data_IF_651310087755
#
_entry.id   IF_651310087755
#
_cell.length_a   1.000
_cell.length_b   1.000
_cell.length_c   1.000
_cell.angle_alpha   90.00
_cell.angle_beta   90.00
_cell.angle_gamma   90.00
#
_symmetry.space_group_name_H-M   'P 1'
#
loop_
_entity.id
_entity.type
_entity.pdbx_description
1 polymer ?
#
# COMPACT_ATOMS: atom_id res chain seq x y z
N UNK A 1 0.92 11.64 -6.90
CA UNK A 1 1.84 12.66 -7.56
C UNK A 1 1.22 13.87 -6.65
N UNK A 2 0.64 14.39 -5.70
CA UNK A 2 0.54 15.10 -5.02
C UNK A 2 1.34 15.65 -3.68
N UNK A 3 1.72 13.63 -3.19
CA UNK A 3 2.75 13.67 -2.14
C UNK A 3 4.03 13.82 -2.78
N UNK A 4 4.70 14.19 -3.46
CA UNK A 4 5.90 14.52 -4.26
C UNK A 4 6.04 15.72 -3.95
N UNK A 5 6.99 16.48 -3.01
CA UNK A 5 7.26 18.01 -2.83
C UNK A 5 7.32 18.57 -4.21
N UNK A 6 8.72 17.88 -4.83
CA UNK A 6 9.03 18.34 -6.31
C UNK A 6 7.86 18.59 -6.95
N UNK A 7 6.70 17.63 -7.00
CA UNK A 7 5.86 17.84 -7.91
C UNK A 7 4.50 19.01 -7.68
N UNK A 8 4.44 19.58 -6.41
CA UNK A 8 3.65 20.15 -5.47
C UNK A 8 4.59 21.80 -5.97
N UNK A 9 5.75 21.87 -5.66
CA UNK A 9 6.26 23.05 -6.21
C UNK A 9 6.52 23.13 -7.84
N UNK A 10 6.55 22.25 -8.84
CA UNK A 10 6.35 22.53 -10.43
C UNK A 10 4.39 22.91 -10.33
N UNK A 11 3.50 22.81 -9.92
CA UNK A 11 2.34 22.89 -9.83
C UNK A 11 2.06 24.54 -9.21
N UNK A 12 2.72 24.60 -7.90
CA UNK A 12 2.85 26.08 -7.21
C UNK A 12 3.62 27.14 -8.73
N UNK A 13 4.84 26.69 -8.78
CA UNK A 13 5.33 27.79 -10.23
C UNK A 13 4.68 28.02 -11.29
N UNK A 14 4.21 26.84 -11.46
CA UNK A 14 3.09 26.89 -13.11
C UNK A 14 1.79 28.27 -12.82
N UNK A 15 1.56 27.74 -11.38
CA UNK A 15 0.67 28.96 -10.58
C UNK A 15 1.35 30.00 -10.69
N UNK A 16 2.12 30.72 -10.06
CA UNK A 16 2.86 31.34 -10.22
C UNK A 16 3.48 32.29 -10.65
N UNK A 17 4.12 31.72 -12.28
CA UNK A 17 4.60 32.43 -13.11
C UNK A 17 4.10 32.70 -14.61
N UNK A 18 3.00 31.67 -14.61
CA UNK A 18 1.86 31.43 -15.67
C UNK A 18 0.56 32.18 -15.66
N UNK A 19 0.10 31.20 -14.27
CA UNK A 19 -1.38 31.37 -14.23
C UNK A 19 -1.97 32.93 -13.51
N UNK A 20 -1.18 33.54 -12.62
CA UNK A 20 -1.57 34.27 -12.10
C UNK A 20 -1.09 35.71 -12.37
N UNK A 21 0.06 35.24 -13.41
CA UNK A 21 0.51 36.97 -14.33
C UNK A 21 -0.43 37.20 -15.15
N UNK A 22 -1.26 36.14 -15.54
CA UNK A 22 -2.24 36.58 -16.73
C UNK A 22 -3.78 37.26 -16.04
N UNK A 23 -3.74 37.30 -14.94
CA UNK A 23 -5.13 37.47 -14.65
C UNK A 23 -5.27 38.83 -14.59
N UNK A 24 -6.49 39.22 -15.52
CA UNK A 24 -6.81 40.76 -15.83
C UNK A 24 -8.06 41.35 -14.80
N UNK A 25 -8.26 42.42 -14.45
CA UNK A 25 -9.09 42.49 -13.31
C UNK A 25 -10.07 41.80 -13.71
N UNK A 26 -11.25 41.46 -12.69
CA UNK A 26 -12.23 41.09 -13.14
C UNK A 26 -12.27 39.33 -13.39
N UNK A 27 -11.33 39.12 -13.49
CA UNK A 27 -11.52 37.49 -13.67
C UNK A 27 -12.09 36.54 -12.59
N UNK A 28 -12.28 35.30 -12.83
CA UNK A 28 -12.74 34.39 -12.41
C UNK A 28 -12.28 33.10 -12.24
N UNK A 29 -11.54 32.98 -11.17
CA UNK A 29 -11.04 31.72 -11.01
C UNK A 29 -11.61 30.35 -10.94
N UNK A 30 -11.40 29.06 -10.92
CA UNK A 30 -12.16 28.45 -10.62
C UNK A 30 -11.54 27.37 -10.16
N UNK A 31 -11.02 26.27 -9.03
CA UNK A 31 -9.88 25.60 -8.61
C UNK A 31 -11.15 24.51 -8.37
N UNK A 32 -10.70 23.82 -9.13
CA UNK A 32 -11.31 22.20 -8.74
C UNK A 32 -10.21 20.58 -8.48
N UNK A 33 -10.14 20.06 -7.40
CA UNK A 33 -9.54 19.39 -7.35
C UNK A 33 -10.10 18.42 -6.33
N UNK A 34 -9.39 17.47 -5.75
CA UNK A 34 -9.41 16.17 -4.83
C UNK A 34 -8.08 16.57 -3.75
N UNK A 35 -8.03 16.81 -2.75
CA UNK A 35 -7.21 17.41 -1.35
C UNK A 35 -6.83 16.44 -1.15
N UNK A 36 -5.23 15.95 -1.48
CA UNK A 36 -4.15 15.00 -1.39
C UNK A 36 -3.51 15.10 -0.12
N UNK A 37 -3.08 16.33 0.27
CA UNK A 37 -2.28 16.60 0.54
C UNK A 37 -2.64 18.53 1.47
N UNK A 38 -2.12 19.18 2.87
CA UNK A 38 -2.08 20.21 3.30
C UNK A 38 -1.59 20.94 2.55
N UNK A 39 -0.34 20.83 2.17
CA UNK A 39 0.35 21.66 0.96
C UNK A 39 0.35 21.84 -0.30
N UNK A 40 -1.53 21.09 -0.21
CA UNK A 40 -1.48 21.12 -2.27
C UNK A 40 -1.63 23.18 -2.68
N UNK A 41 -2.26 22.81 -3.70
CA UNK A 41 -2.37 24.20 -4.43
C UNK A 41 -3.14 24.80 -3.88
N UNK A 42 -4.55 24.36 -3.43
CA UNK A 42 -5.21 25.14 -2.61
C UNK A 42 -4.74 25.55 -1.27
N UNK A 43 -4.03 24.62 -0.74
CA UNK A 43 -3.41 25.20 0.71
C UNK A 43 -2.63 25.81 0.76
N UNK A 44 -1.90 26.25 -0.05
CA UNK A 44 -0.53 27.42 -0.57
C UNK A 44 -1.92 28.56 -0.65
N UNK A 45 -2.93 28.40 -1.95
CA UNK A 45 -3.52 29.47 -2.31
C UNK A 45 -4.21 30.28 -0.71
N UNK A 46 -4.39 29.54 -0.30
CA UNK A 46 -5.20 30.07 1.52
C UNK A 46 -4.05 30.44 2.27
N UNK A 47 -2.63 29.79 2.21
CA UNK A 47 -1.90 30.06 3.33
C UNK A 47 -1.31 31.54 3.12
N UNK A 48 -1.36 32.40 4.45
CA UNK A 48 -0.51 33.49 4.06
C UNK A 48 1.27 33.74 3.94
N UNK A 49 1.81 31.97 4.58
CA UNK A 49 2.88 31.95 4.27
C UNK A 49 3.92 32.50 2.75
N UNK A 50 2.35 31.79 1.71
CA UNK A 50 2.81 31.91 0.13
C UNK A 50 2.32 33.02 -0.63
N UNK A 51 1.87 33.97 0.39
CA UNK A 51 1.98 35.65 -0.41
C UNK A 51 0.18 35.49 0.59
N UNK A 52 -0.33 37.12 0.16
CA UNK A 52 -1.67 37.18 0.34
C UNK A 52 -2.90 36.38 -0.05
N UNK A 53 -3.50 36.23 0.66
CA UNK A 53 -4.39 35.26 -0.31
C UNK A 53 -5.72 35.77 -0.72
N UNK A 54 -5.75 35.71 -2.01
CA UNK A 54 -7.17 36.21 -3.21
C UNK A 54 -8.48 36.16 -2.26
N UNK A 55 -9.81 36.31 -2.26
CA UNK A 55 -10.71 36.30 -1.64
C UNK A 55 -11.56 34.74 -2.22
N UNK A 56 -10.95 33.94 -1.97
CA UNK A 56 -11.72 32.05 -2.26
C UNK A 56 -12.74 31.96 -1.78
N UNK A 57 -13.43 31.25 -1.93
CA UNK A 57 -14.88 30.85 -1.64
C UNK A 57 -14.76 29.51 -1.97
N UNK A 58 -14.52 28.64 -0.46
CA UNK A 58 -13.95 27.07 -0.73
C UNK A 58 -15.64 26.57 -0.48
N UNK A 59 -15.40 25.80 -1.36
CA UNK A 59 -16.65 24.62 -1.05
C UNK A 59 -16.13 22.95 -0.91
N UNK A 60 -16.41 22.67 0.21
CA UNK A 60 -16.53 20.98 -0.09
C UNK A 60 -17.33 20.32 -0.21
N UNK A 61 -17.35 19.18 -0.57
CA UNK A 61 -18.37 18.12 -0.94
C UNK A 61 -17.63 16.79 -0.45
N UNK A 62 -17.91 16.54 1.16
CA UNK A 62 -17.63 15.33 1.70
C UNK A 62 -18.50 14.57 0.88
N UNK A 63 -17.96 13.18 0.74
CA UNK A 63 -18.78 11.72 0.43
C UNK A 63 -19.27 11.42 1.46
N UNK A 64 -19.22 11.81 3.01
CA UNK A 64 -20.51 11.22 3.92
C UNK A 64 -20.41 12.95 4.34
N UNK A 65 -21.76 13.30 4.52
CA UNK A 65 -22.33 14.37 4.68
C UNK A 65 -22.04 14.83 6.64
N UNK A 66 -21.65 16.13 6.64
CA UNK A 66 -21.36 16.64 7.86
C UNK A 66 -22.74 17.75 8.34
N UNK A 67 -22.48 18.15 9.79
CA UNK A 67 -23.01 19.04 10.00
C UNK A 67 -23.38 20.15 9.27
N UNK A 68 -22.21 21.46 8.44
CA UNK A 68 -22.38 21.35 7.71
C UNK A 68 -22.33 21.45 5.96
N UNK A 69 -22.56 20.84 5.90
CA UNK A 69 -22.76 20.51 4.55
C UNK A 69 -23.23 21.30 3.89
N UNK A 70 -22.80 21.87 2.56
CA UNK A 70 -22.81 22.70 1.52
C UNK A 70 -23.78 22.88 0.60
N UNK A 71 -24.62 21.66 0.52
CA UNK A 71 -26.06 21.07 -0.06
C UNK A 71 -27.30 20.40 0.64
N UNK A 72 -26.81 20.96 1.79
CA UNK A 72 -27.87 20.29 3.12
C UNK A 72 -28.61 18.58 2.89
N UNK A 73 -27.67 18.49 2.81
CA UNK A 73 -27.72 16.44 3.16
C UNK A 73 -27.74 16.47 4.74
N UNK A 74 -28.92 15.35 5.07
CA UNK A 74 -28.33 15.32 6.31
C UNK A 74 -27.31 14.20 6.98
N UNK A 75 -26.77 14.75 8.26
CA UNK A 75 -25.21 14.07 8.45
C UNK A 75 -25.44 12.48 8.42
N UNK A 76 -24.22 12.13 7.54
CA UNK A 76 -24.28 10.14 7.45
C UNK A 76 -24.47 9.99 5.96
N UNK A 77 -25.55 11.52 4.57
CA UNK A 77 -26.08 10.73 3.87
C UNK A 77 -24.78 10.91 2.52
N UNK A 78 -25.05 9.55 2.43
CA UNK A 78 -23.91 9.66 0.83
C UNK A 78 -24.15 10.97 -0.01
N UNK A 79 -22.82 11.52 -0.63
CA UNK A 79 -22.88 13.06 -1.84
C UNK A 79 -23.63 11.96 -3.16
N UNK A 80 -23.22 10.58 -3.42
CA UNK A 80 -23.59 9.77 -4.37
C UNK A 80 -23.72 8.37 -4.25
N UNK A 81 -25.32 8.36 -4.13
CA UNK A 81 -25.97 7.32 -3.02
C UNK A 81 -25.87 6.12 -4.28
N UNK A 82 -26.00 6.36 -5.11
CA UNK A 82 -25.52 5.51 -6.72
C UNK A 82 -24.56 4.51 -6.49
N UNK A 83 -23.56 5.20 -6.58
CA UNK A 83 -22.59 4.93 -6.82
C UNK A 83 -21.10 4.53 -5.83
N UNK A 84 -21.72 5.25 -4.25
CA UNK A 84 -20.77 4.91 -3.27
C UNK A 84 -21.61 5.16 -1.84
N UNK A 85 -22.76 4.29 -1.76
CA UNK A 85 -23.72 4.14 -0.54
C UNK A 85 -23.21 3.91 0.40
N UNK A 86 -23.89 3.72 1.53
CA UNK A 86 -23.49 3.33 3.08
C UNK A 86 -22.46 1.99 3.74
N UNK A 87 -22.30 1.62 2.59
CA UNK A 87 -22.01 0.08 2.52
C UNK A 87 -20.11 0.22 2.10
N UNK A 88 -20.28 1.15 1.20
CA UNK A 88 -18.72 1.66 0.40
C UNK A 88 -17.99 2.40 1.59
N UNK A 89 -18.81 3.64 2.31
CA UNK A 89 -18.72 4.81 3.32
C UNK A 89 -17.90 3.73 3.99
N UNK A 90 -18.74 2.85 5.22
CA UNK A 90 -17.97 2.30 5.85
C UNK A 90 -16.55 1.63 5.66
N UNK A 91 -16.60 0.41 4.76
CA UNK A 91 -15.83 0.04 3.89
C UNK A 91 -14.42 1.16 4.08
N UNK A 92 -14.40 2.54 3.76
CA UNK A 92 -13.29 3.06 3.48
C UNK A 92 -13.22 4.16 4.96
N UNK A 93 -14.39 4.05 6.18
CA UNK A 93 -13.94 4.48 7.10
C UNK A 93 -13.04 3.63 7.95
N UNK A 94 -13.01 2.31 7.44
CA UNK A 94 -11.29 1.60 8.07
C UNK A 94 -10.40 1.99 7.95
N UNK A 95 -9.94 3.03 6.46
CA UNK A 95 -9.21 3.60 6.47
C UNK A 95 -8.68 5.14 6.76
N UNK A 96 -8.97 5.67 8.20
CA UNK A 96 -9.27 6.86 8.75
C UNK A 96 -8.41 8.37 7.92
N UNK A 97 -7.22 8.02 7.77
CA UNK A 97 -5.71 8.64 6.98
C UNK A 97 -6.73 9.24 5.75
N UNK A 98 -6.84 8.10 4.86
CA UNK A 98 -7.32 7.99 3.36
C UNK A 98 -8.80 8.60 3.19
N UNK A 99 -9.54 8.34 4.33
CA UNK A 99 -11.17 8.45 4.05
C UNK A 99 -10.95 9.99 4.74
N UNK A 100 -10.47 10.62 5.30
CA UNK A 100 -10.19 11.91 5.67
C UNK A 100 -9.92 13.02 4.44
N UNK A 101 -8.94 12.47 3.70
CA UNK A 101 -8.04 13.31 2.33
C UNK A 101 -9.29 13.26 1.51
N UNK A 102 -9.21 12.13 0.65
CA UNK A 102 -9.49 11.57 -0.33
C UNK A 102 -11.40 11.92 -0.31
N UNK A 103 -11.61 11.12 0.56
CA UNK A 103 -13.24 11.60 0.73
C UNK A 103 -14.17 12.35 1.57
N UNK A 104 -13.57 12.95 2.46
CA UNK A 104 -14.00 14.44 3.27
C UNK A 104 -12.91 15.46 2.99
N UNK A 105 -12.31 15.66 1.99
CA UNK A 105 -11.65 16.54 1.34
C UNK A 105 -10.93 17.49 2.76
N UNK A 106 -10.17 16.10 4.31
CA UNK A 106 -9.60 17.12 4.95
C UNK A 106 -8.37 16.04 5.42
N UNK A 107 -7.05 16.91 4.18
CA UNK A 107 -5.82 15.91 4.08
C UNK A 107 -5.67 16.61 5.70
N UNK A 108 -5.43 15.71 6.72
CA UNK A 108 -4.71 16.31 7.37
C UNK A 108 -3.22 16.03 7.68
N UNK A 109 -2.28 17.53 8.03
CA UNK A 109 -0.94 17.67 8.48
C UNK A 109 -0.48 16.12 7.94
N UNK A 110 0.75 16.04 7.43
CA UNK A 110 1.54 15.16 7.36
C UNK A 110 2.55 15.39 8.49
N UNK A 111 2.63 16.58 9.80
CA UNK A 111 2.71 16.45 10.90
C UNK A 111 2.98 15.24 11.65
N UNK A 112 3.97 14.48 11.61
CA UNK A 112 4.43 13.32 12.04
C UNK A 112 4.78 12.39 10.76
N UNK A 113 5.76 11.84 11.08
CA UNK A 113 6.55 10.50 10.22
C UNK A 113 5.47 10.04 10.14
N UNK A 114 5.54 9.05 8.87
CA UNK A 114 4.94 8.16 8.29
C UNK A 114 4.16 7.20 8.99
N UNK A 115 5.40 6.47 10.13
CA UNK A 115 5.34 5.30 10.56
C UNK A 115 6.50 5.99 12.27
N UNK A 116 5.31 6.38 13.25
CA UNK A 116 5.94 6.48 14.33
C UNK A 116 6.34 5.43 15.18
N UNK A 117 7.65 5.76 15.80
CA UNK A 117 8.95 4.78 16.93
C UNK A 117 7.80 3.70 17.48
N UNK A 118 6.59 4.69 17.87
CA UNK A 118 5.72 3.34 19.00
C UNK A 118 4.72 3.00 18.45
N UNK A 119 4.61 2.39 17.45
CA UNK A 119 3.93 1.78 16.73
C UNK A 119 4.23 0.25 16.67
N UNK A 120 5.96 0.06 16.43
CA UNK A 120 6.52 -1.14 16.39
C UNK A 120 6.29 -1.86 17.15
N UNK A 121 5.50 -3.03 17.20
CA UNK A 121 5.77 -4.33 18.20
C UNK A 121 6.95 -4.62 18.41
N UNK A 122 7.29 -5.70 19.00
CA UNK A 122 8.55 -6.51 19.36
C UNK A 122 8.65 -8.02 19.92
N UNK A 123 9.08 -8.58 18.95
CA UNK A 123 9.27 -10.44 19.05
C UNK A 123 10.63 -10.59 20.38
N UNK A 124 10.24 -11.60 21.05
CA UNK A 124 11.47 -12.45 21.71
C UNK A 124 11.64 -13.70 20.98
N UNK A 125 10.39 -14.42 20.78
CA UNK A 125 10.41 -16.11 20.38
C UNK A 125 9.20 -15.64 18.88
N UNK A 126 10.08 -15.81 17.70
CA UNK A 126 9.29 -16.17 16.64
C UNK A 126 7.78 -16.76 16.13
N UNK A 127 7.04 -16.71 16.25
CA UNK A 127 5.74 -18.24 16.24
C UNK A 127 5.76 -18.97 15.27
N UNK A 128 5.11 -19.88 14.65
CA UNK A 128 5.56 -20.79 13.60
C UNK A 128 4.30 -20.22 12.71
N UNK A 129 5.43 -20.25 11.55
CA UNK A 129 4.95 -19.31 10.41
C UNK A 129 4.67 -19.96 9.48
N UNK A 130 3.61 -19.91 8.75
CA UNK A 130 3.19 -21.02 7.83
C UNK A 130 3.63 -20.41 6.33
N UNK A 131 3.33 -18.92 6.11
CA UNK A 131 3.57 -18.05 5.17
C UNK A 131 4.91 -17.10 5.33
N UNK A 132 5.99 -17.43 4.72
CA UNK A 132 7.20 -16.70 4.42
C UNK A 132 7.78 -16.64 2.82
N UNK A 133 7.98 -15.04 2.93
CA UNK A 133 8.50 -14.33 1.60
C UNK A 133 9.48 -13.67 2.07
N UNK A 134 10.70 -13.30 0.71
CA UNK A 134 11.22 -12.65 0.93
C UNK A 134 11.64 -11.17 -0.08
N UNK A 135 11.52 -10.10 0.40
CA UNK A 135 11.60 -9.02 -0.31
C UNK A 135 13.24 -8.18 -0.67
N UNK A 136 12.87 -7.60 -2.03
CA UNK A 136 14.79 -8.11 -2.46
C UNK A 136 14.19 -6.49 -3.01
N UNK A 137 15.17 -5.08 -2.44
CA UNK A 137 14.88 -3.91 -2.94
C UNK A 137 16.50 -3.88 -3.78
N UNK A 138 16.66 -3.79 -4.84
CA UNK A 138 18.16 -3.58 -5.31
C UNK A 138 18.09 -2.70 -6.73
N UNK A 139 17.45 -1.02 -5.91
CA UNK A 139 17.75 -0.17 -6.69
C UNK A 139 19.06 0.62 -7.05
N UNK A 140 19.81 0.38 -7.80
CA UNK A 140 20.81 0.90 -8.27
C UNK A 140 21.25 2.14 -8.93
N UNK A 141 21.56 3.36 -8.52
CA UNK A 141 22.11 4.93 -9.38
C UNK A 141 22.94 4.60 -10.10
N UNK A 142 24.18 3.79 -10.17
CA UNK A 142 25.07 4.26 -11.19
C UNK A 142 25.83 2.67 -11.44
N UNK A 143 26.44 2.60 -12.53
CA UNK A 143 26.98 1.05 -12.89
C UNK A 143 28.69 0.54 -11.99
N UNK A 144 29.48 2.18 -11.40
CA UNK A 144 30.80 1.75 -11.19
C UNK A 144 30.32 1.70 -10.34
N UNK A 145 29.98 1.96 -8.73
CA UNK A 145 29.78 1.92 -7.76
C UNK A 145 28.78 0.76 -6.88
N UNK A 146 29.06 0.90 -5.79
CA UNK A 146 28.16 -0.42 -4.59
C UNK A 146 27.41 0.62 -4.51
N UNK A 147 26.05 0.09 -4.71
CA UNK A 147 24.79 0.84 -4.15
C UNK A 147 24.21 0.02 -3.03
N UNK A 148 23.22 0.64 -2.02
CA UNK A 148 22.61 -0.27 -1.02
C UNK A 148 21.79 -0.76 -1.65
N UNK A 149 21.52 -2.11 -1.15
CA UNK A 149 20.88 -3.57 -1.52
C UNK A 149 19.97 -3.67 0.02
N UNK A 150 18.49 -3.74 -0.60
CA UNK A 150 17.71 -4.45 1.26
C UNK A 150 17.25 -5.62 0.68
N UNK A 151 17.82 -6.97 1.67
CA UNK A 151 16.63 -7.67 1.38
C UNK A 151 16.09 -8.67 2.66
N UNK A 152 14.92 -8.38 2.86
CA UNK A 152 14.08 -9.19 4.01
C UNK A 152 13.30 -9.90 4.21
N UNK A 153 13.43 -10.72 5.01
CA UNK A 153 12.72 -11.87 5.00
C UNK A 153 11.10 -11.65 6.51
N UNK A 154 10.36 -11.73 5.20
CA UNK A 154 8.96 -11.55 6.16
C UNK A 154 8.03 -13.05 6.26
N UNK A 155 7.75 -13.09 7.64
CA UNK A 155 6.64 -14.25 7.91
C UNK A 155 5.08 -13.87 8.38
N UNK A 156 3.89 -14.07 8.32
CA UNK A 156 2.51 -13.75 8.51
C UNK A 156 2.09 -15.07 9.33
N UNK A 157 1.41 -14.83 10.23
CA UNK A 157 0.53 -15.74 11.17
C UNK A 157 -0.41 -14.88 11.33
N UNK A 158 -1.62 -15.34 11.07
CA UNK A 158 -3.03 -14.50 11.14
C UNK A 158 -2.93 -13.20 10.66
N UNK A 159 -3.60 -12.09 11.39
CA UNK A 159 -3.38 -10.96 10.70
C UNK A 159 -2.37 -10.23 11.32
N UNK A 160 -1.39 -11.13 11.86
CA UNK A 160 0.04 -10.18 12.08
C UNK A 160 1.15 -10.72 11.21
N UNK A 161 1.93 -9.49 11.08
CA UNK A 161 3.28 -9.88 10.47
C UNK A 161 4.87 -9.36 11.13
N UNK A 162 5.59 -10.29 10.81
CA UNK A 162 6.84 -10.50 11.66
C UNK A 162 7.99 -9.94 10.77
N UNK A 163 8.89 -9.65 10.54
CA UNK A 163 9.97 -8.68 10.03
C UNK A 163 11.23 -10.03 10.77
N UNK A 164 11.38 -11.16 10.33
CA UNK A 164 12.02 -11.95 10.73
C UNK A 164 13.69 -12.04 10.83
N UNK A 165 14.32 -11.28 9.37
CA UNK A 165 15.96 -11.30 9.17
C UNK A 165 15.91 -9.90 7.82
N UNK A 166 16.58 -8.70 8.17
CA UNK A 166 16.76 -7.58 7.73
C UNK A 166 18.47 -7.50 7.16
N UNK A 167 19.02 -7.32 5.40
CA UNK A 167 20.25 -6.88 5.43
C UNK A 167 20.29 -5.97 4.54
N UNK A 168 20.79 -5.07 4.72
CA UNK A 168 21.05 -3.84 4.47
C UNK A 168 22.45 -3.48 4.51
N UNK A 169 22.95 -3.16 2.72
CA UNK A 169 24.64 -3.21 2.92
C UNK A 169 24.60 -2.64 1.37
N UNK A 170 25.73 -1.91 0.90
CA UNK A 170 26.50 -1.53 0.21
C UNK A 170 26.80 -2.74 -0.47
N UNK A 171 26.28 -3.04 -2.02
CA UNK A 171 26.82 -4.39 -2.94
C UNK A 171 26.75 -4.09 -4.21
N UNK A 172 27.60 -4.48 -5.07
CA UNK A 172 27.81 -4.65 -6.30
C UNK A 172 27.12 -6.21 -6.57
N UNK A 173 26.37 -6.13 -8.05
CA UNK A 173 26.06 -6.92 -8.49
C UNK A 173 26.49 -8.59 -8.21
N UNK A 174 27.70 -9.08 -8.47
CA UNK A 174 27.72 -10.20 -7.85
C UNK A 174 27.91 -10.44 -6.48
N UNK A 175 27.97 -9.90 -5.63
CA UNK A 175 27.95 -9.85 -4.25
C UNK A 175 26.22 -9.53 -4.05
N UNK A 176 25.71 -9.12 -4.35
CA UNK A 176 24.28 -8.92 -4.65
C UNK A 176 23.44 -10.22 -4.81
N UNK A 177 23.81 -11.33 -5.67
CA UNK A 177 23.71 -12.46 -6.55
C UNK A 177 23.84 -13.43 -5.10
N UNK A 178 25.01 -13.31 -4.70
CA UNK A 178 25.84 -14.46 -3.50
C UNK A 178 24.40 -13.80 -2.02
N UNK A 179 24.78 -12.84 -1.41
CA UNK A 179 23.75 -12.43 -0.47
C UNK A 179 22.23 -13.00 -1.21
N UNK A 180 21.68 -13.00 -1.57
CA UNK A 180 20.11 -13.67 -2.45
C UNK A 180 20.45 -15.18 -1.74
N UNK A 181 21.58 -15.47 -2.86
CA UNK A 181 21.31 -17.07 -2.23
C UNK A 181 21.90 -17.58 -0.83
N UNK A 182 22.14 -17.01 -0.18
CA UNK A 182 22.95 -16.76 1.01
C UNK A 182 21.59 -16.69 2.03
N UNK A 183 20.79 -15.95 1.73
CA UNK A 183 19.50 -15.78 2.97
C UNK A 183 18.45 -16.58 1.96
N UNK A 184 18.33 -17.28 0.89
CA UNK A 184 17.81 -18.63 0.49
C UNK A 184 18.18 -19.57 1.23
N UNK A 185 19.40 -19.89 1.62
CA UNK A 185 19.61 -20.75 2.15
C UNK A 185 19.58 -21.01 3.66
N UNK A 186 19.60 -19.82 4.37
CA UNK A 186 19.27 -19.35 5.85
C UNK A 186 17.50 -19.77 5.88
N UNK A 187 17.02 -19.12 4.88
CA UNK A 187 15.30 -19.52 4.91
C UNK A 187 14.55 -20.26 3.99
N UNK A 188 15.08 -21.23 4.04
CA UNK A 188 14.04 -22.31 2.66
C UNK A 188 12.95 -21.80 2.49
N UNK A 189 12.01 -21.86 3.98
CA UNK A 189 10.44 -21.46 3.70
C UNK A 189 9.87 -20.41 2.96
N UNK A 190 11.00 -19.61 2.78
CA UNK A 190 10.80 -18.03 1.77
C UNK A 190 10.84 -18.21 0.24
N UNK A 191 9.05 -19.06 0.00
CA UNK A 191 9.19 -19.74 -1.17
C UNK A 191 8.60 -18.53 -1.96
N UNK A 192 8.49 -17.69 -1.73
CA UNK A 192 8.23 -16.03 -2.76
C UNK A 192 9.54 -15.41 -2.82
N UNK A 193 9.89 -14.77 -3.51
CA UNK A 193 11.26 -14.17 -3.40
C UNK A 193 10.34 -13.26 -4.17
N UNK A 194 10.00 -11.59 -3.74
CA UNK A 194 9.73 -10.61 -4.69
C UNK A 194 10.88 -9.98 -4.92
N UNK A 195 11.05 -9.51 -6.01
CA UNK A 195 11.56 -8.66 -6.81
C UNK A 195 11.58 -7.55 -7.43
N UNK A 196 12.05 -6.49 -7.45
CA UNK A 196 11.40 -4.97 -7.66
C UNK A 196 11.35 -4.89 -9.37
N UNK A 197 10.48 -4.64 -10.15
CA UNK A 197 10.85 -5.10 -11.55
C UNK A 197 11.68 -3.62 -11.94
N UNK A 198 12.69 -2.93 -11.37
CA UNK A 198 13.09 -1.60 -12.10
C UNK A 198 14.81 -2.39 -11.84
N UNK A 199 15.25 -1.18 -12.74
CA UNK A 199 16.90 -0.94 -12.03
C UNK A 199 17.83 -2.61 -12.45
N UNK A 200 18.45 -3.29 -11.66
CA UNK A 200 19.13 -4.06 -11.60
C UNK A 200 17.61 -6.19 -11.21
N UNK A 201 17.05 -5.46 -11.14
CA UNK A 201 15.46 -6.11 -10.27
C UNK A 201 15.61 -7.69 -11.73
N UNK A 202 15.24 -6.90 -13.23
CA UNK A 202 15.05 -7.80 -14.47
C UNK A 202 16.21 -8.86 -14.44
N UNK A 203 17.36 -8.43 -14.25
CA UNK A 203 18.72 -8.94 -14.57
C UNK A 203 18.63 -10.05 -13.58
N UNK A 204 18.58 -9.78 -12.13
CA UNK A 204 18.77 -10.18 -10.81
C UNK A 204 17.44 -11.62 -11.07
N UNK A 205 16.61 -11.72 -11.59
CA UNK A 205 15.66 -12.38 -11.80
C UNK A 205 16.13 -13.48 -12.97
N UNK A 206 16.76 -12.71 -14.07
CA UNK A 206 16.73 -13.40 -14.63
C UNK A 206 18.32 -14.82 -14.91
N UNK A 207 18.95 -14.27 -14.11
CA UNK A 207 20.25 -14.99 -13.33
C UNK A 207 19.96 -15.93 -12.21
N UNK A 208 19.16 -15.71 -11.44
CA UNK A 208 18.07 -16.65 -10.30
C UNK A 208 17.37 -17.54 -10.68
N UNK A 209 16.58 -17.21 -11.65
CA UNK A 209 15.30 -17.82 -12.13
C UNK A 209 15.49 -19.66 -12.07
N UNK A 210 16.76 -19.73 -12.88
CA UNK A 210 17.09 -21.28 -13.10
C UNK A 210 17.35 -21.84 -12.06
N UNK A 211 17.80 -21.16 -10.84
CA UNK A 211 18.45 -21.78 -9.80
C UNK A 211 17.50 -21.26 -8.35
N UNK A 212 17.21 -20.79 -8.56
CA UNK A 212 16.15 -20.18 -6.91
C UNK A 212 14.55 -20.50 -8.06
N UNK A 213 13.26 -21.18 -6.85
CA UNK A 213 12.40 -21.16 -7.28
C UNK A 213 11.78 -19.85 -6.65
N UNK A 214 10.46 -19.29 -7.24
CA UNK A 214 9.70 -18.52 -6.73
C UNK A 214 10.13 -17.14 -6.56
N UNK A 215 10.84 -16.47 -7.75
CA UNK A 215 11.60 -15.62 -8.16
C UNK A 215 10.28 -14.62 -8.45
N UNK A 216 9.79 -13.73 -8.35
CA UNK A 216 8.45 -12.69 -8.54
C UNK A 216 8.30 -11.53 -8.45
N UNK A 217 8.33 -11.13 -10.14
CA UNK A 217 8.86 -9.42 -10.40
C UNK A 217 7.47 -8.88 -9.69
N UNK A 218 7.75 -7.76 -9.24
CA UNK A 218 7.17 -6.29 -8.49
C UNK A 218 7.24 -5.00 -9.31
N UNK A 219 6.50 -5.37 -9.84
CA UNK A 219 6.05 -3.22 -10.51
C UNK A 219 5.13 -2.92 -9.19
N UNK A 220 5.86 -1.66 -8.53
CA UNK A 220 5.27 -0.76 -7.73
C UNK A 220 4.43 -0.01 -8.39
N UNK A 221 3.10 -0.25 -8.08
CA UNK A 221 1.93 0.94 -7.91
C UNK A 221 2.08 2.04 -7.06
N UNK A 222 1.85 3.50 -7.90
CA UNK A 222 1.97 4.61 -7.60
C UNK A 222 3.31 4.84 -6.64
N UNK A 223 3.68 6.25 -5.57
CA UNK A 223 4.85 6.51 -5.39
C UNK A 223 5.27 6.19 -3.99
N UNK A 224 6.54 6.18 -3.27
CA UNK A 224 6.52 5.45 -2.02
C UNK A 224 5.36 5.94 -1.19
N UNK A 225 5.80 7.23 -1.14
CA UNK A 225 4.64 7.76 -0.01
C UNK A 225 3.28 6.68 0.09
N UNK A 226 1.97 6.80 -0.87
CA UNK A 226 1.30 5.92 -1.29
C UNK A 226 1.56 4.37 -0.46
N UNK A 227 2.74 4.26 -1.13
CA UNK A 227 2.97 2.08 -0.77
C UNK A 227 2.90 2.44 0.92
N UNK A 228 3.41 3.35 1.63
CA UNK A 228 3.57 3.19 2.86
C UNK A 228 2.25 3.84 3.51
N UNK A 229 1.83 4.37 3.30
CA UNK A 229 0.16 4.90 3.23
C UNK A 229 -0.84 3.38 3.35
N UNK A 230 -0.64 2.84 2.14
CA UNK A 230 -1.02 1.42 1.94
C UNK A 230 -0.98 0.58 3.03
N UNK A 231 0.30 0.55 3.96
CA UNK A 231 0.59 -0.60 4.58
C UNK A 231 0.57 0.38 6.25
N UNK A 232 0.37 1.58 6.64
CA UNK A 232 0.79 2.12 7.78
C UNK A 232 -0.40 1.63 8.65
N UNK A 233 -1.69 1.05 8.20
CA UNK A 233 -2.65 1.16 9.28
C UNK A 233 -2.74 -0.46 9.96
N UNK A 234 -1.57 -1.58 9.32
CA UNK A 234 -0.80 -2.14 10.08
C UNK A 234 -0.20 -2.21 11.06
N UNK A 235 0.99 -1.59 10.76
CA UNK A 235 1.66 -0.85 11.32
C UNK A 235 1.08 -0.27 12.81
N UNK A 236 0.50 0.96 12.49
CA UNK A 236 -0.55 1.63 13.61
C UNK A 236 -0.98 0.80 14.50
N UNK A 237 -2.38 -0.11 14.11
CA UNK A 237 -2.20 -0.94 14.57
C UNK A 237 -1.71 -2.24 15.56
N UNK A 238 -0.74 -1.97 15.31
CA UNK A 238 0.30 -3.21 16.38
C UNK A 238 0.22 -4.55 15.88
N UNK A 239 -0.28 -4.83 14.15
CA UNK A 239 0.07 -5.92 13.86
C UNK A 239 0.96 -6.23 12.75
N UNK A 240 2.31 -5.39 13.22
CA UNK A 240 3.53 -5.91 12.78
C UNK A 240 4.83 -5.69 13.47
N UNK A 241 5.34 -6.80 13.63
CA UNK A 241 6.35 -7.07 15.29
C UNK A 241 7.71 -7.20 14.34
N UNK A 242 8.54 -7.00 15.53
CA UNK A 242 10.15 -6.69 14.93
C UNK A 242 10.72 -7.78 16.12
N UNK A 243 12.36 -8.21 15.51
CA UNK A 243 12.71 -8.79 16.66
C UNK A 243 13.42 -8.18 17.56
N UNK A 244 13.57 -8.41 19.37
CA UNK A 244 13.57 -7.41 20.06
C UNK A 244 15.18 -7.70 20.08
N UNK A 245 15.52 -8.65 19.53
CA UNK A 245 17.25 -8.41 19.86
C UNK A 245 17.96 -8.59 18.81
N UNK A 246 17.39 -7.89 17.80
CA UNK A 246 18.30 -8.45 16.29
C UNK A 246 19.22 -6.42 16.34
N UNK A 247 20.48 -6.40 16.13
CA UNK A 247 20.99 -5.16 16.04
C UNK A 247 20.52 -4.20 15.29
N UNK A 248 20.43 -4.58 13.78
CA UNK A 248 19.80 -3.86 13.21
C UNK A 248 18.39 -3.30 13.18
N UNK A 249 17.22 -3.35 14.04
CA UNK A 249 16.17 -3.17 14.47
C UNK A 249 16.08 -1.83 14.57
N UNK A 250 16.80 -1.13 15.69
CA UNK A 250 17.38 0.39 15.72
C UNK A 250 17.29 0.95 14.59
N UNK A 251 18.01 0.82 13.49
CA UNK A 251 18.55 1.45 12.55
C UNK A 251 17.23 1.43 11.55
N UNK A 252 16.44 0.04 11.38
CA UNK A 252 15.42 -0.08 10.45
C UNK A 252 14.00 0.85 11.61
N UNK A 253 14.31 1.26 12.33
CA UNK A 253 12.86 2.11 13.07
C UNK A 253 13.39 3.30 12.54
N UNK A 254 14.65 3.85 12.72
CA UNK A 254 14.46 5.26 12.32
C UNK A 254 14.56 5.56 11.09
N UNK A 255 15.16 4.75 10.37
CA UNK A 255 15.04 5.01 9.11
C UNK A 255 13.82 5.30 8.69
N UNK A 256 12.49 4.04 8.87
CA UNK A 256 11.28 4.14 8.57
C UNK A 256 10.62 5.17 9.53
N UNK A 257 10.80 5.83 10.67
CA UNK A 257 10.46 7.21 11.12
C UNK A 257 11.20 8.48 10.63
N UNK A 258 12.68 8.26 10.12
CA UNK A 258 12.57 9.84 8.62
C UNK A 258 12.16 9.79 7.86
N UNK A 259 11.25 8.59 7.65
CA UNK A 259 10.53 8.88 6.08
C UNK A 259 9.16 9.86 5.69
N UNK A 260 8.99 10.65 4.93
CA UNK A 260 9.38 10.26 4.20
C UNK A 260 10.86 11.29 3.15
N UNK A 261 11.05 12.08 4.37
CA UNK A 261 12.56 12.59 4.50
C UNK A 261 13.73 12.38 4.89
N UNK A 262 14.24 11.21 5.13
CA UNK A 262 15.29 10.09 5.55
C UNK A 262 16.03 10.15 4.42
N UNK A 263 17.35 10.62 4.43
CA UNK A 263 18.36 10.37 3.67
C UNK A 263 18.37 8.84 2.60
N UNK A 264 17.46 7.60 3.06
CA UNK A 264 17.57 6.35 2.93
C UNK A 264 16.50 5.73 2.95
N UNK A 265 15.74 5.08 2.27
CA UNK A 265 14.40 4.87 2.16
C UNK A 265 14.36 3.25 1.89
N UNK A 266 15.66 2.28 1.54
CA UNK A 266 15.91 0.96 0.77
C UNK A 266 14.94 0.11 1.86
N UNK A 267 14.89 0.05 3.04
CA UNK A 267 13.76 -0.43 4.43
C UNK A 267 12.97 -0.58 4.31
N UNK A 268 12.30 1.02 3.71
CA UNK A 268 11.11 1.00 3.91
C UNK A 268 10.06 0.62 2.93
N UNK A 269 10.52 0.46 1.47
CA UNK A 269 10.88 0.21 -0.09
C UNK A 269 10.72 -1.53 0.12
N UNK A 270 11.46 -1.74 0.84
CA UNK A 270 11.70 -3.56 1.09
C UNK A 270 10.20 -4.06 1.83
N UNK A 271 10.21 -2.94 2.97
CA UNK A 271 9.18 -3.69 3.74
C UNK A 271 8.01 -3.23 3.39
N UNK A 272 7.67 -2.22 2.49
CA UNK A 272 5.92 -1.93 1.96
C UNK A 272 5.97 -3.10 1.03
N UNK A 273 6.70 -3.42 0.54
CA UNK A 273 6.55 -4.31 -1.02
C UNK A 273 6.00 -5.40 0.22
N UNK A 274 6.48 -5.85 0.99
CA UNK A 274 6.65 -7.48 1.71
C UNK A 274 5.15 -7.08 2.40
N UNK A 275 4.48 -5.97 2.75
CA UNK A 275 3.49 -5.76 3.53
C UNK A 275 2.51 -5.87 2.47
N UNK A 276 2.64 -4.94 1.86
CA UNK A 276 1.75 -4.82 0.38
C UNK A 276 1.14 -6.60 -0.24
N UNK A 277 2.05 -7.84 -0.48
CA UNK A 277 2.13 -8.51 -0.58
C UNK A 277 1.28 -9.33 0.41
N UNK A 278 1.61 -9.64 1.71
CA UNK A 278 0.57 -9.90 2.24
C UNK A 278 -0.86 -9.39 2.12
N UNK A 279 -1.37 -8.40 2.56
CA UNK A 279 -2.76 -7.99 2.58
C UNK A 279 -3.47 -8.23 1.33
N UNK A 280 -2.63 -7.87 -0.41
CA UNK A 280 -3.75 -8.07 -1.43
C UNK A 280 -3.59 -9.13 -1.76
N UNK A 281 -2.61 -9.87 -1.69
CA UNK A 281 -2.54 -10.78 -2.73
C UNK A 281 -3.46 -12.24 -2.38
N UNK A 282 -3.88 -11.99 -1.01
CA UNK A 282 -4.90 -13.61 -0.86
C UNK A 282 -6.39 -12.49 -1.64
N UNK A 283 -6.27 -11.28 -2.09
CA UNK A 283 -7.67 -10.80 -2.98
C UNK A 283 -7.55 -10.53 -4.24
N UNK A 284 -6.59 -11.30 -4.84
CA UNK A 284 -6.60 -11.87 -6.60
C UNK A 284 -7.22 -13.17 -6.73
N UNK A 285 -7.40 -13.92 -5.94
CA UNK A 285 -8.64 -15.11 -6.52
C UNK A 285 -9.71 -14.34 -6.75
N UNK A 286 -9.88 -14.45 -8.04
CA UNK A 286 -11.20 -13.69 -8.58
C UNK A 286 -12.25 -15.14 -8.39
N UNK A 287 -13.06 -14.26 -7.02
CA UNK A 287 -14.62 -14.78 -6.77
C UNK A 287 -15.25 -14.94 -8.02
N UNK A 288 -15.22 -16.25 -8.67
CA UNK A 288 -15.78 -17.00 -9.78
C UNK A 288 -17.10 -17.31 -8.85
N UNK A 289 -18.54 -16.29 -9.02
CA UNK A 289 -19.36 -16.82 -8.15
C UNK A 289 -20.00 -18.05 -9.02
N UNK A 290 -19.43 -19.42 -8.83
CA UNK A 290 -20.43 -20.36 -8.90
C UNK A 290 -22.41 -20.47 -9.59
N UNK A 291 -21.79 -20.05 -10.82
CA UNK A 291 -23.30 -19.82 -11.19
C UNK A 291 -24.50 -21.08 -10.99
N UNK A 292 -25.13 -20.83 -10.04
CA UNK A 292 -26.27 -21.77 -9.74
C UNK A 292 -26.73 -22.44 -10.86
N UNK A 293 -25.85 -23.70 -10.97
CA UNK A 293 -25.98 -24.85 -12.33
C UNK A 293 -27.35 -24.53 -13.30
N UNK A 294 -27.58 -24.83 -14.54
CA UNK A 294 -28.66 -24.32 -14.74
C UNK A 294 -29.93 -25.17 -14.21
N UNK A 295 -30.65 -24.75 -14.77
CA UNK A 295 -32.34 -25.73 -14.39
C UNK A 295 -32.19 -27.50 -14.97
N UNK A 296 -31.23 -27.54 -16.00
CA UNK A 296 -31.07 -29.06 -16.48
C UNK A 296 -30.26 -29.86 -15.47
N UNK A 297 -29.36 -29.07 -14.98
CA UNK A 297 -27.95 -29.58 -14.17
C UNK A 297 -28.64 -30.00 -12.79
N UNK A 298 -29.65 -28.98 -12.21
CA UNK A 298 -30.30 -29.23 -11.41
C UNK A 298 -31.26 -30.34 -11.36
N UNK A 299 -32.19 -30.32 -12.31
CA UNK A 299 -33.29 -31.04 -12.95
C UNK A 299 -32.68 -32.78 -12.77
N UNK A 300 -30.91 -32.99 -13.64
CA UNK A 300 -29.91 -33.77 -13.81
C UNK A 300 -29.85 -34.80 -12.30
N UNK A 301 -29.40 -33.59 -11.51
CA UNK A 301 -28.53 -34.09 -10.24
C UNK A 301 -30.29 -34.68 -9.53
N UNK A 302 -31.39 -34.12 -9.33
CA UNK A 302 -32.74 -34.37 -8.99
C UNK A 302 -32.98 -35.89 -9.35
N UNK A 303 -32.71 -36.42 -10.71
CA UNK A 303 -33.28 -37.28 -11.28
C UNK A 303 -32.60 -38.86 -10.93
N UNK A 304 -30.76 -37.87 -10.28
CA UNK A 304 -29.56 -39.31 -10.29
C UNK A 304 -30.13 -39.75 -8.86
N UNK A 305 -30.20 -38.78 -8.23
CA UNK A 305 -31.07 -39.26 -6.97
C UNK A 305 -32.19 -40.44 -6.36
N UNK A 306 -33.00 -39.55 -7.45
CA UNK A 306 -34.31 -40.25 -7.40
C UNK A 306 -34.19 -41.96 -7.72
N UNK A 307 -33.37 -42.43 -8.66
CA UNK A 307 -33.02 -43.56 -9.50
C UNK A 307 -31.95 -44.17 -8.21
N UNK A 308 -31.20 -43.87 -7.73
CA UNK A 308 -30.23 -44.18 -6.95
C UNK A 308 -31.13 -44.81 -5.56
N UNK A 309 -32.30 -44.41 -5.35
CA UNK A 309 -33.35 -44.17 -4.09
C UNK A 309 -34.03 -45.88 -4.19
N UNK A 310 -34.19 -46.23 -5.65
CA UNK A 310 -35.29 -46.81 -6.40
C UNK A 310 -34.66 -48.70 -5.76
N UNK A 311 -33.21 -48.35 -5.63
CA UNK A 311 -32.27 -50.21 -5.71
C UNK A 311 -32.19 -50.51 -3.97
N UNK A 312 -33.09 -50.13 -3.39
CA UNK A 312 -33.16 -51.11 -2.21
C UNK A 312 -34.32 -51.03 -1.41
N UNK A 313 -34.91 -51.81 -2.23
CA UNK A 313 -35.85 -52.63 -1.95
C UNK A 313 -36.92 -53.50 -2.49
N UNK A 314 -36.26 -54.66 -2.17
CA UNK A 314 -36.53 -55.91 -2.90
C UNK A 314 -35.77 -57.30 -3.21
N UNK A 315 -35.57 -57.80 -2.02
CA UNK A 315 -35.07 -59.17 -1.77
C UNK A 315 -34.84 -60.22 -0.50
N UNK A 316 -35.93 -60.42 -0.21
CA UNK A 316 -35.89 -61.92 0.73
C UNK A 316 -36.39 -61.08 1.91
N UNK A 317 -37.95 -61.81 2.66
CA UNK A 317 -38.39 -62.89 2.11
C UNK A 317 -39.46 -63.01 1.66
#
# INVERSE_FOLDING_TARGET
EADSETHRGKIWDEWIDSFSTRLHPGAIVILILTRWHEDDLQGRLLSKEYGDPLPWQVYNLPLEAEEDDVIGRAVGEPLWPERYGLEFIQERKRYPSSFNSLYQGRPTAAEGNLLKRKWWQYYETLPKMVHIIMSIDATFKDEADSDFVCIQVWGKNGADMYLIDNLKARMNFPTTLQAIRNMVRKYPKAHAKLVEDKANGPAIISMLKNEIGGMIPVNPQGGKVARVNAVSPYIESGNVYLPRQAPWVHNFVEECASFPNGKNDDQVDAMSQALNRFIYYHANEKFIPKEPGTLEEKVHRHIIRLSRGRRKGGQLQ
#
